data_IF_370053199018
#
_entry.id   IF_370053199018
#
_cell.length_a   1.000
_cell.length_b   1.000
_cell.length_c   1.000
_cell.angle_alpha   90.00
_cell.angle_beta   90.00
_cell.angle_gamma   90.00
#
_symmetry.space_group_name_H-M   'P 1'
#
loop_
_entity.id
_entity.type
_entity.pdbx_description
1 polymer ?
#
# COMPACT_ATOMS: atom_id res chain seq x y z
N UNK A 1 13.89 -2.83 -6.06
CA UNK A 1 14.85 -3.63 -6.51
C UNK A 1 14.72 -4.16 -7.88
N UNK A 2 15.58 -4.99 -8.59
CA UNK A 2 15.17 -5.27 -9.97
C UNK A 2 16.66 -6.42 -9.84
N UNK A 3 16.04 -7.96 -10.91
CA UNK A 3 16.75 -8.93 -11.18
C UNK A 3 18.09 -8.79 -11.83
N UNK A 4 19.14 -8.99 -11.96
CA UNK A 4 20.38 -8.62 -12.55
C UNK A 4 21.24 -10.51 -12.72
N UNK A 5 21.07 -10.34 -14.39
CA UNK A 5 21.73 -11.19 -15.22
C UNK A 5 23.08 -11.31 -15.07
N UNK A 6 24.23 -12.02 -14.71
CA UNK A 6 25.68 -11.74 -14.96
C UNK A 6 25.73 -13.36 -15.56
N UNK A 7 26.70 -13.13 -17.16
CA UNK A 7 27.08 -13.99 -18.09
C UNK A 7 28.51 -13.96 -17.65
N UNK A 8 28.82 -15.19 -17.01
CA UNK A 8 30.06 -15.66 -16.95
C UNK A 8 30.91 -16.27 -17.87
N UNK A 9 31.79 -16.55 -18.56
CA UNK A 9 32.49 -17.02 -19.80
C UNK A 9 33.16 -18.44 -18.78
N UNK A 10 32.83 -19.66 -19.58
CA UNK A 10 33.47 -21.16 -18.79
C UNK A 10 35.18 -21.28 -18.77
N UNK A 11 35.89 -20.63 -19.43
CA UNK A 11 37.00 -20.28 -19.12
C UNK A 11 37.70 -19.07 -18.03
N UNK A 12 36.49 -18.36 -17.93
CA UNK A 12 37.12 -17.23 -16.94
C UNK A 12 36.29 -18.08 -15.83
N UNK A 13 35.49 -18.49 -15.37
CA UNK A 13 35.32 -19.57 -13.99
C UNK A 13 36.35 -20.87 -13.81
N UNK A 14 37.40 -20.96 -14.62
CA UNK A 14 38.20 -22.16 -14.61
C UNK A 14 39.24 -21.27 -14.23
N UNK A 15 39.98 -19.75 -14.61
CA UNK A 15 40.98 -19.39 -13.80
C UNK A 15 41.29 -19.45 -12.21
N UNK A 16 42.54 -19.88 -11.96
CA UNK A 16 43.04 -19.72 -10.58
C UNK A 16 43.50 -18.26 -10.32
N UNK A 17 42.68 -17.79 -9.13
CA UNK A 17 42.76 -16.49 -8.76
C UNK A 17 43.62 -16.34 -7.65
N UNK A 18 44.56 -15.42 -7.39
CA UNK A 18 45.17 -15.69 -5.91
C UNK A 18 44.70 -15.39 -4.75
N UNK A 19 44.29 -15.68 -3.40
CA UNK A 19 43.59 -15.33 -2.76
C UNK A 19 43.64 -13.64 -2.35
N UNK A 20 44.79 -13.23 -2.29
CA UNK A 20 44.76 -11.56 -2.17
C UNK A 20 44.00 -10.58 -3.32
N UNK A 21 43.46 -11.32 -4.28
CA UNK A 21 42.57 -10.71 -5.53
C UNK A 21 41.29 -10.24 -4.81
N UNK A 22 40.99 -10.83 -3.60
CA UNK A 22 39.19 -11.17 -3.08
C UNK A 22 39.42 -9.68 -2.00
N UNK A 23 39.65 -8.65 -2.36
CA UNK A 23 39.38 -7.48 -0.75
C UNK A 23 37.95 -6.86 -1.42
N UNK A 24 37.02 -7.44 -1.63
CA UNK A 24 35.31 -6.60 -1.82
C UNK A 24 35.48 -6.55 -0.72
N UNK A 25 34.52 -4.88 -0.88
CA UNK A 25 33.60 -4.36 0.61
C UNK A 25 32.47 -3.89 -0.11
N UNK A 26 31.35 -4.82 -0.33
CA UNK A 26 30.06 -4.36 -0.27
C UNK A 26 29.45 -2.93 0.01
N UNK A 27 29.29 -2.34 -1.01
CA UNK A 27 28.44 -0.85 -0.88
C UNK A 27 27.63 -1.18 -0.34
N UNK A 28 27.58 -0.15 0.99
CA UNK A 28 26.82 0.85 1.86
C UNK A 28 25.54 0.74 1.38
N UNK A 29 24.25 0.61 1.56
CA UNK A 29 23.16 0.83 0.72
C UNK A 29 22.80 2.34 1.53
N UNK A 30 22.65 3.69 1.05
CA UNK A 30 21.71 5.05 1.27
C UNK A 30 20.28 4.99 1.12
N UNK A 31 19.88 5.78 2.19
CA UNK A 31 18.36 6.12 1.95
C UNK A 31 18.06 7.45 1.62
N UNK A 32 17.38 7.78 0.96
CA UNK A 32 17.03 9.45 0.79
C UNK A 32 15.80 9.96 1.80
N UNK A 33 15.35 10.71 2.60
CA UNK A 33 13.98 11.44 2.99
C UNK A 33 13.48 12.43 1.75
N UNK A 34 12.67 12.98 1.70
CA UNK A 34 11.76 14.22 0.97
C UNK A 34 12.64 15.11 1.30
N UNK A 35 12.37 16.11 0.36
CA UNK A 35 12.63 17.76 0.48
C UNK A 35 11.68 18.12 1.32
N UNK A 36 11.94 18.93 2.66
CA UNK A 36 11.17 19.54 3.63
C UNK A 36 10.55 20.35 2.74
N UNK A 37 10.18 21.05 1.83
CA UNK A 37 9.02 22.07 1.33
C UNK A 37 8.37 20.85 0.70
N UNK A 38 8.47 20.36 -0.14
CA UNK A 38 7.25 19.41 -0.71
C UNK A 38 6.97 18.71 0.01
N UNK A 39 7.73 17.87 1.30
CA UNK A 39 6.49 17.31 2.67
C UNK A 39 5.59 18.24 3.35
N UNK A 40 6.25 19.46 3.20
CA UNK A 40 5.15 20.46 3.80
C UNK A 40 4.08 20.51 3.11
N UNK A 41 4.55 20.75 1.80
CA UNK A 41 2.87 21.10 0.81
C UNK A 41 1.71 20.14 0.86
N UNK A 42 2.91 18.77 0.69
CA UNK A 42 1.58 17.16 0.44
C UNK A 42 1.03 17.79 1.94
N UNK A 43 1.61 17.58 3.31
CA UNK A 43 0.95 17.55 4.39
C UNK A 43 -0.31 18.37 4.33
N UNK A 44 -0.07 19.70 4.05
CA UNK A 44 -0.59 20.88 4.27
C UNK A 44 -1.87 20.28 3.29
N UNK A 45 -1.56 19.45 1.88
CA UNK A 45 -2.75 19.54 1.00
C UNK A 45 -3.63 18.64 1.44
N UNK A 46 -3.52 17.79 2.28
CA UNK A 46 -3.43 16.19 2.61
C UNK A 46 -4.82 16.45 4.28
N UNK A 47 -4.27 17.29 4.28
CA UNK A 47 -4.90 18.18 5.81
C UNK A 47 -6.48 18.83 5.39
N UNK A 48 -5.88 19.71 4.40
CA UNK A 48 -7.31 20.39 4.06
C UNK A 48 -8.56 19.67 3.15
N UNK A 49 -8.19 18.52 2.70
CA UNK A 49 -8.98 17.32 2.17
C UNK A 49 -10.13 17.19 2.34
N UNK A 50 -11.24 17.40 2.16
CA UNK A 50 -12.69 16.92 2.45
C UNK A 50 -12.85 15.61 2.74
N UNK A 51 -12.13 14.31 2.24
CA UNK A 51 -12.26 13.21 1.74
C UNK A 51 -10.64 12.54 1.39
N UNK A 52 -9.83 13.25 2.19
CA UNK A 52 -8.39 12.38 1.82
C UNK A 52 -8.47 10.54 1.53
N UNK A 53 -7.70 9.63 0.67
CA UNK A 53 -7.73 8.27 0.86
C UNK A 53 -5.94 7.97 0.96
N UNK A 54 -5.62 7.25 1.60
CA UNK A 54 -4.39 6.55 1.26
C UNK A 54 -4.00 5.37 0.73
N UNK A 55 -3.45 5.28 -1.12
CA UNK A 55 -3.30 4.26 -1.82
C UNK A 55 -1.21 3.76 -1.30
N UNK A 56 -1.56 2.42 -0.61
CA UNK A 56 -0.50 1.97 0.27
C UNK A 56 0.10 0.45 -1.36
N UNK A 57 1.02 1.20 -1.75
CA UNK A 57 2.24 0.09 -2.42
C UNK A 57 2.83 -0.59 -1.99
N UNK A 58 3.16 -1.48 -2.80
CA UNK A 58 4.98 -2.89 -2.48
C UNK A 58 5.82 -2.00 -1.69
N UNK A 59 6.12 -0.70 -1.97
CA UNK A 59 6.99 -0.06 -1.38
C UNK A 59 7.45 -0.22 -0.24
N UNK A 60 5.89 0.58 0.84
CA UNK A 60 5.85 0.55 1.86
C UNK A 60 6.62 -0.98 2.67
N UNK A 61 6.17 -2.26 2.22
CA UNK A 61 6.98 -3.46 2.83
C UNK A 61 8.41 -3.55 2.41
N UNK A 62 8.88 -3.16 1.17
CA UNK A 62 10.35 -3.21 0.98
C UNK A 62 11.11 -2.10 1.56
N UNK A 63 10.23 -0.69 2.46
CA UNK A 63 10.88 0.19 3.61
C UNK A 63 10.98 -0.22 4.49
N UNK A 64 9.77 -1.10 4.93
CA UNK A 64 9.32 -2.03 6.40
C UNK A 64 9.12 -0.46 6.76
N UNK A 65 7.92 0.11 6.28
CA UNK A 65 7.25 1.44 6.80
C UNK A 65 5.97 1.08 7.40
N UNK A 66 5.35 -0.60 7.72
CA UNK A 66 3.74 -0.48 8.11
C UNK A 66 3.58 -0.06 9.39
N UNK A 67 4.76 -0.06 10.26
CA UNK A 67 4.05 0.91 11.94
C UNK A 67 3.90 2.66 11.26
N UNK A 68 4.95 3.13 10.66
CA UNK A 68 5.08 4.47 10.04
C UNK A 68 3.59 5.16 9.64
N UNK A 69 3.34 4.01 8.72
CA UNK A 69 2.07 4.16 8.32
C UNK A 69 0.79 4.08 8.73
N UNK A 70 1.04 3.32 9.45
CA UNK A 70 -0.59 3.32 11.01
C UNK A 70 -0.21 4.35 11.82
N UNK A 71 0.84 4.91 12.05
CA UNK A 71 1.18 6.23 12.95
C UNK A 71 0.70 7.17 11.80
N UNK A 72 1.01 7.87 10.80
CA UNK A 72 0.33 8.48 10.24
C UNK A 72 -0.79 8.84 9.77
N UNK A 73 -1.57 7.25 9.42
CA UNK A 73 -2.98 6.87 9.56
C UNK A 73 -3.80 7.42 10.36
N UNK A 74 -3.34 7.33 11.53
CA UNK A 74 -3.75 7.14 13.20
C UNK A 74 -4.64 8.68 13.19
N UNK A 75 -2.52 9.30 13.32
CA UNK A 75 -2.98 10.99 13.38
C UNK A 75 -2.93 11.72 12.60
N UNK A 76 -3.92 11.42 11.52
CA UNK A 76 -5.12 11.58 10.50
C UNK A 76 -5.76 11.69 10.05
N UNK A 77 -6.69 10.51 10.93
CA UNK A 77 -7.46 9.98 10.30
C UNK A 77 -8.19 9.35 9.02
N UNK A 78 -6.79 9.63 8.37
CA UNK A 78 -7.22 8.89 6.93
C UNK A 78 -6.86 7.83 6.57
N UNK A 79 -8.24 7.22 5.55
CA UNK A 79 -8.65 5.81 5.69
C UNK A 79 -6.97 5.18 4.36
N UNK A 80 -7.00 3.90 4.44
CA UNK A 80 -5.56 3.09 4.04
C UNK A 80 -6.51 2.04 3.07
N UNK A 81 -6.44 2.23 1.81
CA UNK A 81 -6.54 0.96 0.56
C UNK A 81 -4.97 0.61 0.63
N UNK A 82 -4.86 -0.81 0.18
CA UNK A 82 -3.74 -1.53 -0.53
C UNK A 82 -3.83 -1.42 -1.72
N UNK A 83 -2.98 -1.37 -2.68
CA UNK A 83 -2.45 -2.23 -3.96
C UNK A 83 -2.57 -3.87 -3.93
N UNK A 84 -2.97 -4.00 -4.67
CA UNK A 84 -2.63 -5.51 -4.64
C UNK A 84 -1.48 -6.27 -4.10
N UNK A 85 -0.83 -5.43 -4.84
CA UNK A 85 1.08 -5.88 -4.42
C UNK A 85 1.40 -5.04 -2.80
N UNK A 86 0.54 -4.46 -2.25
CA UNK A 86 0.88 -3.67 -0.93
C UNK A 86 0.25 -4.58 -0.18
N UNK A 87 -0.54 -5.54 -0.08
CA UNK A 87 -1.37 -6.04 0.11
C UNK A 87 -0.37 -6.81 1.36
N UNK A 88 -1.06 -6.39 2.52
CA UNK A 88 -0.15 -6.46 4.31
C UNK A 88 0.95 -5.92 4.25
N UNK A 89 0.59 -4.63 3.70
CA UNK A 89 1.56 -3.13 4.08
C UNK A 89 0.83 -2.55 4.85
N UNK A 90 -0.30 -2.21 5.46
CA UNK A 90 -1.57 -1.89 6.03
C UNK A 90 -2.28 -3.29 6.67
N UNK A 91 -2.70 -3.28 8.32
CA UNK A 91 -3.28 -4.52 8.97
C UNK A 91 -4.48 -3.95 8.57
N UNK A 92 -5.13 -5.44 7.49
CA UNK A 92 -6.62 -5.67 7.37
C UNK A 92 -7.88 -5.59 8.22
N UNK A 93 -7.33 -5.68 9.65
CA UNK A 93 -7.90 -5.43 10.92
C UNK A 93 -8.19 -3.93 11.22
N UNK A 94 -7.39 -3.05 10.94
CA UNK A 94 -7.47 -1.51 11.37
C UNK A 94 -8.52 -1.28 11.36
N UNK A 95 -8.89 -0.24 11.87
CA UNK A 95 -10.49 0.60 12.03
C UNK A 95 -10.08 1.57 10.68
N UNK A 96 -9.10 1.46 10.06
CA UNK A 96 -8.97 2.75 9.25
C UNK A 96 -8.49 1.75 7.52
N UNK A 97 -8.69 0.64 7.77
CA UNK A 97 -8.07 -0.40 6.55
C UNK A 97 -9.58 -0.43 5.56
N UNK A 98 -9.51 0.15 4.54
CA UNK A 98 -10.64 -0.22 3.54
C UNK A 98 -10.23 -1.67 2.85
N UNK A 99 -9.14 -2.29 3.15
CA UNK A 99 -8.88 -3.54 2.41
C UNK A 99 -8.03 -2.97 1.30
N UNK A 100 -8.23 -4.41 0.73
CA UNK A 100 -7.32 -4.53 -0.99
C UNK A 100 -8.17 -3.68 -2.49
N UNK A 101 -7.46 -2.78 -3.00
CA UNK A 101 -8.29 -2.44 -4.19
C UNK A 101 -7.00 -2.32 -5.30
N UNK A 102 -7.77 -2.69 -6.25
CA UNK A 102 -6.61 -3.40 -8.03
C UNK A 102 -8.01 -3.42 -9.08
N UNK A 103 -7.97 -4.57 -9.73
CA UNK A 103 -9.31 -5.18 -10.62
C UNK A 103 -10.15 -5.37 -9.91
N UNK A 104 -10.31 -6.37 -9.00
CA UNK A 104 -11.11 -6.08 -7.91
C UNK A 104 -10.19 -5.88 -6.66
N UNK A 105 -11.74 -5.84 -5.68
CA UNK A 105 -11.30 -4.78 -4.37
C UNK A 105 -12.55 -5.20 -3.52
N UNK A 106 -12.57 -4.25 -2.64
CA UNK A 106 -13.40 -4.79 -1.46
C UNK A 106 -14.15 -3.67 -1.34
N UNK A 107 -15.48 -3.65 -0.73
CA UNK A 107 -16.32 -2.79 -1.32
C UNK A 107 -16.06 -1.27 -0.65
N UNK A 108 -15.47 -1.40 0.64
CA UNK A 108 -15.22 -0.31 1.17
C UNK A 108 -13.79 0.65 0.62
N UNK A 109 -13.03 0.00 -0.22
CA UNK A 109 -12.24 0.66 -1.03
C UNK A 109 -12.67 1.12 -2.14
N UNK A 110 -13.62 0.93 -3.01
CA UNK A 110 -14.82 1.03 -4.27
C UNK A 110 -15.79 2.07 -3.08
N UNK A 111 -16.19 1.85 -2.26
CA UNK A 111 -16.98 3.18 -1.73
C UNK A 111 -16.33 4.48 -1.66
N UNK A 112 -15.04 4.81 -1.20
CA UNK A 112 -14.14 5.98 -0.97
C UNK A 112 -13.52 6.32 -1.97
N UNK A 113 -13.23 5.70 -2.77
CA UNK A 113 -12.37 5.91 -4.05
C UNK A 113 -13.06 6.06 -5.08
N UNK A 114 -14.99 6.08 -4.74
CA UNK A 114 -15.93 7.47 -5.89
C UNK A 114 -16.13 8.49 -5.05
N UNK A 115 -15.98 9.09 -3.85
CA UNK A 115 -16.40 9.81 -3.24
C UNK A 115 -15.25 10.69 -2.59
N UNK A 116 -14.14 10.34 -2.89
CA UNK A 116 -12.50 11.13 -2.61
C UNK A 116 -12.42 12.08 -3.27
N UNK A 117 -11.53 13.33 -2.96
CA UNK A 117 -11.33 14.43 -3.46
C UNK A 117 -9.79 14.71 -3.51
N UNK A 118 -8.73 13.49 -2.86
CA UNK A 118 -7.14 13.71 -2.50
C UNK A 118 -7.17 11.94 -2.63
N UNK A 119 -6.14 12.18 -3.30
CA UNK A 119 -5.19 10.24 -2.96
C UNK A 119 -3.64 10.72 -3.04
N UNK A 120 -3.53 10.32 -1.86
CA UNK A 120 -2.27 9.93 -1.22
C UNK A 120 -1.70 8.82 -1.84
N UNK A 121 -0.89 8.58 -3.02
CA UNK A 121 0.14 7.09 -3.20
C UNK A 121 1.48 7.04 -1.99
N UNK A 122 1.47 6.39 -1.64
CA UNK A 122 2.68 5.92 -0.66
C UNK A 122 3.56 4.41 -1.44
N UNK A 123 4.15 5.02 -2.14
CA UNK A 123 5.35 3.88 -2.62
C UNK A 123 4.71 2.90 -3.44
N UNK A 124 3.97 3.60 -4.35
CA UNK A 124 2.90 3.34 -5.46
C UNK A 124 3.44 4.37 -6.43
N UNK A 125 3.12 3.28 -7.64
CA UNK A 125 2.99 4.28 -9.38
C UNK A 125 1.49 4.92 -9.44
N UNK A 126 0.83 4.58 -8.25
CA UNK A 126 -0.81 4.95 -8.70
C UNK A 126 -1.15 4.54 -10.29
N UNK A 127 -1.16 3.25 -10.48
CA UNK A 127 -1.16 2.56 -12.35
C UNK A 127 -1.02 1.17 -12.16
N UNK A 128 -1.43 0.61 -13.30
CA UNK A 128 -1.10 -0.72 -13.52
C UNK A 128 -2.33 -2.30 -13.34
N UNK A 129 -2.82 -2.98 -13.34
CA UNK A 129 -3.44 -3.65 -13.07
C UNK A 129 -3.53 -4.30 -11.86
N UNK A 130 -2.65 -4.15 -10.67
CA UNK A 130 -2.70 -4.45 -9.76
C UNK A 130 -2.75 -3.07 -8.44
N UNK A 131 -3.58 -1.84 -8.99
CA UNK A 131 -3.78 -0.36 -8.16
C UNK A 131 -5.09 -0.15 -8.44
N UNK A 132 -5.93 0.24 -8.04
CA UNK A 132 -6.85 1.24 -8.26
C UNK A 132 -7.22 2.11 -9.38
N UNK A 133 -8.40 2.05 -10.15
CA UNK A 133 -8.22 3.63 -11.46
C UNK A 133 -8.43 4.60 -10.27
N UNK A 134 -7.84 5.33 -10.47
CA UNK A 134 -7.98 6.69 -10.13
C UNK A 134 -8.92 7.59 -10.53
N UNK A 135 -9.80 7.89 -9.74
CA UNK A 135 -10.82 9.14 -9.83
C UNK A 135 -10.49 10.04 -11.01
N UNK A 136 -11.14 10.92 -11.93
CA UNK A 136 -10.67 12.05 -13.03
C UNK A 136 -10.94 13.44 -11.83
N UNK A 137 -10.04 14.02 -11.78
CA UNK A 137 -10.63 15.37 -11.44
C UNK A 137 -9.99 15.77 -9.67
N UNK A 138 -9.70 14.64 -9.36
CA UNK A 138 -8.99 14.70 -7.73
C UNK A 138 -7.83 15.56 -7.83
N UNK A 139 -6.78 15.96 -6.82
CA UNK A 139 -5.94 16.21 -6.48
C UNK A 139 -5.29 14.60 -6.17
N UNK A 140 -4.25 14.48 -6.79
CA UNK A 140 -3.08 13.21 -6.56
C UNK A 140 -1.92 13.54 -5.92
N UNK A 141 -1.49 12.89 -4.83
CA UNK A 141 -0.21 13.07 -4.38
C UNK A 141 0.54 11.79 -4.26
N UNK A 142 1.63 11.97 -4.20
CA UNK A 142 2.70 10.52 -4.62
C UNK A 142 4.08 10.75 -3.46
N UNK A 143 4.41 9.76 -2.89
CA UNK A 143 5.47 9.47 -2.37
C UNK A 143 6.41 8.50 -3.02
N UNK A 144 6.96 8.57 -3.68
CA UNK A 144 8.22 7.23 -4.65
C UNK A 144 9.46 7.49 -4.03
N UNK A 145 10.00 6.51 -4.28
CA UNK A 145 11.15 6.44 -3.91
C UNK A 145 12.75 6.50 -5.56
N UNK A 146 12.04 6.65 -6.58
CA UNK A 146 12.23 6.98 -7.93
C UNK A 146 11.48 8.04 -8.58
N UNK A 147 12.19 9.20 -9.14
CA UNK A 147 11.84 10.42 -9.80
C UNK A 147 10.85 10.22 -10.91
N UNK A 148 11.82 8.79 -11.40
CA UNK A 148 10.75 8.30 -12.83
C UNK A 148 9.48 7.60 -12.57
N UNK A 149 8.99 7.41 -11.80
CA UNK A 149 7.50 6.97 -11.45
C UNK A 149 6.64 8.56 -11.06
N UNK A 150 6.83 9.46 -11.44
CA UNK A 150 6.36 10.76 -11.10
C UNK A 150 5.61 10.91 -12.41
N UNK A 151 4.26 11.52 -12.40
CA UNK A 151 3.40 12.08 -13.92
C UNK A 151 3.92 11.41 -15.05
N UNK A 152 4.05 9.53 -14.73
CA UNK A 152 3.99 8.10 -15.67
C UNK A 152 2.49 8.18 -16.27
N UNK A 153 1.46 7.98 -15.38
CA UNK A 153 0.33 7.73 -15.66
C UNK A 153 -1.23 8.41 -15.56
N UNK A 154 -0.54 9.26 -14.45
CA UNK A 154 -1.20 10.22 -14.22
C UNK A 154 -0.48 11.91 -13.74
N UNK A 155 -1.19 12.87 -13.84
CA UNK A 155 -0.50 14.04 -13.30
C UNK A 155 -0.37 14.27 -11.78
N UNK A 156 0.90 14.42 -11.10
CA UNK A 156 0.49 14.28 -9.87
C UNK A 156 0.85 16.43 -9.11
N UNK A 157 -0.03 16.38 -8.44
CA UNK A 157 0.08 17.54 -7.94
C UNK A 157 1.27 18.17 -6.56
N UNK A 158 1.24 16.77 -6.03
CA UNK A 158 2.17 16.92 -5.16
C UNK A 158 3.23 15.92 -4.81
N UNK A 159 4.61 15.25 -5.42
CA UNK A 159 5.40 14.68 -5.09
C UNK A 159 6.48 14.82 -4.53
N UNK A 160 6.53 13.68 -3.53
CA UNK A 160 7.85 13.58 -2.77
C UNK A 160 8.41 12.45 -3.36
N UNK A 161 9.89 12.83 -3.11
CA UNK A 161 10.97 11.42 -3.70
C UNK A 161 11.90 11.39 -2.36
N UNK A 162 11.86 9.91 -1.81
CA UNK A 162 12.54 9.36 -0.87
C UNK A 162 11.94 8.01 -0.24
N UNK A 163 12.76 7.34 0.32
CA UNK A 163 12.20 6.04 0.87
C UNK A 163 11.01 6.44 2.01
N UNK A 164 10.36 5.54 1.56
CA UNK A 164 8.39 5.96 2.12
C UNK A 164 8.56 5.89 3.52
N UNK A 165 9.98 4.71 4.55
CA UNK A 165 9.74 5.22 5.87
C UNK A 165 10.24 6.27 6.54
N UNK A 166 11.18 6.95 5.66
CA UNK A 166 11.83 8.38 6.04
C UNK A 166 10.99 9.35 5.41
N UNK A 167 10.42 9.38 4.45
CA UNK A 167 8.78 10.34 4.25
C UNK A 167 7.87 10.38 5.46
N UNK A 168 7.49 9.15 5.48
CA UNK A 168 6.24 9.06 6.49
C UNK A 168 6.86 9.27 7.84
N UNK A 169 8.04 9.18 8.38
CA UNK A 169 8.57 9.91 9.40
C UNK A 169 8.48 11.89 9.47
N UNK A 170 8.78 12.23 8.26
CA UNK A 170 9.03 13.32 7.82
C UNK A 170 7.53 13.86 7.94
N UNK A 171 6.91 13.07 7.65
CA UNK A 171 4.95 13.57 7.39
C UNK A 171 4.39 13.68 8.43
N UNK A 172 4.68 12.55 9.49
CA UNK A 172 4.56 12.64 10.92
C UNK A 172 4.67 13.78 11.48
N UNK A 173 6.04 14.21 11.56
CA UNK A 173 6.55 15.56 12.37
C UNK A 173 5.99 16.67 11.30
N UNK A 174 5.66 16.57 10.34
CA UNK A 174 4.47 17.91 10.03
C UNK A 174 3.49 17.93 10.72
N UNK A 175 2.62 16.83 10.58
CA UNK A 175 1.36 17.13 10.64
C UNK A 175 1.47 17.02 12.19
N UNK A 176 2.32 17.10 13.46
CA UNK A 176 2.30 17.31 14.63
C UNK A 176 2.74 19.11 14.59
N UNK A 177 3.29 19.05 13.33
CA UNK A 177 3.43 20.77 13.37
C UNK A 177 2.60 21.54 12.95
N UNK A 178 1.49 20.86 11.84
CA UNK A 178 0.65 21.67 11.91
C UNK A 178 -0.85 21.81 12.17
N UNK A 179 -1.18 20.24 13.31
CA UNK A 179 -2.29 20.45 13.46
C UNK A 179 -2.44 19.90 15.32
N UNK A 180 -0.97 20.18 15.68
CA UNK A 180 -0.73 20.26 17.08
C UNK A 180 -0.48 18.34 17.52
N UNK A 181 -0.36 18.30 18.34
CA UNK A 181 -0.05 16.60 18.99
C UNK A 181 -1.21 15.71 18.54
N UNK A 182 -2.52 16.23 18.64
CA UNK A 182 -3.62 15.71 18.71
C UNK A 182 -3.93 15.44 17.29
N UNK A 183 -3.58 15.89 16.55
CA UNK A 183 -3.81 15.93 15.22
C UNK A 183 -5.10 15.90 14.32
N UNK A 184 -5.38 15.47 13.12
CA UNK A 184 -6.29 16.27 12.68
C UNK A 184 -7.79 15.94 12.83
N UNK A 185 -8.10 14.41 14.06
CA UNK A 185 -9.20 13.54 14.83
C UNK A 185 -9.95 12.91 13.62
N UNK A 186 -10.88 12.40 14.39
CA UNK A 186 -12.40 11.62 13.05
C UNK A 186 -13.25 12.73 12.98
N UNK A 187 -12.99 13.87 12.07
CA UNK A 187 -13.43 14.92 12.18
C UNK A 187 -15.35 14.31 11.04
N UNK A 188 -14.97 13.38 10.35
CA UNK A 188 -16.24 12.87 9.53
C UNK A 188 -17.03 11.35 9.97
N UNK A 189 -16.50 10.96 11.26
CA UNK A 189 -17.03 9.78 11.31
C UNK A 189 -16.42 8.94 10.75
N UNK A 190 -15.37 8.82 9.95
CA UNK A 190 -14.70 7.77 9.06
C UNK A 190 -14.85 6.36 9.11
N UNK A 191 -14.40 5.84 10.59
CA UNK A 191 -14.05 4.75 11.18
C UNK A 191 -15.32 3.84 11.39
N UNK A 192 -16.58 4.55 11.46
CA UNK A 192 -17.95 4.49 11.97
C UNK A 192 -18.49 4.05 10.10
N UNK A 193 -18.11 4.88 9.31
CA UNK A 193 -18.83 4.64 7.66
C UNK A 193 -17.71 3.41 7.42
N UNK A 194 -16.37 3.15 7.46
CA UNK A 194 -16.23 2.15 6.71
C UNK A 194 -16.38 0.86 7.89
N UNK A 195 -17.18 0.80 8.92
CA UNK A 195 -17.60 0.00 9.96
C UNK A 195 -18.88 -0.66 9.24
N UNK A 196 -19.95 0.16 9.19
CA UNK A 196 -21.30 0.06 8.51
C UNK A 196 -21.37 -0.37 7.16
N UNK A 197 -20.19 0.06 6.00
CA UNK A 197 -19.80 -0.15 4.64
C UNK A 197 -19.03 -1.62 4.47
N UNK A 198 -18.31 -2.11 5.79
CA UNK A 198 -17.89 -3.19 5.83
C UNK A 198 -18.71 -4.15 6.08
N UNK A 199 -19.70 -4.09 6.86
CA UNK A 199 -20.65 -4.91 7.64
C UNK A 199 -21.63 -5.27 6.66
N UNK A 200 -22.13 -3.95 5.86
CA UNK A 200 -23.36 -4.19 4.46
C UNK A 200 -22.60 -5.07 3.16
N UNK A 201 -21.41 -5.13 3.50
CA UNK A 201 -20.09 -6.10 2.25
C UNK A 201 -20.66 -7.48 2.75
N UNK A 202 -20.03 -7.73 4.28
CA UNK A 202 -20.01 -8.93 4.93
C UNK A 202 -21.22 -9.56 4.77
N UNK A 203 -22.01 -8.97 4.77
CA UNK A 203 -23.53 -9.49 4.65
C UNK A 203 -24.21 -9.87 3.43
N UNK A 204 -23.90 -8.94 2.07
CA UNK A 204 -24.18 -9.77 1.20
C UNK A 204 -23.35 -10.82 1.10
N UNK A 205 -21.88 -10.76 1.04
CA UNK A 205 -21.43 -11.91 0.68
C UNK A 205 -20.77 -13.72 1.99
N UNK A 206 -22.27 -13.50 3.13
CA UNK A 206 -22.17 -13.99 3.68
C UNK A 206 -22.61 -15.35 3.45
N UNK A 207 -23.44 -15.45 2.51
CA UNK A 207 -24.20 -16.35 1.71
C UNK A 207 -23.32 -17.67 1.01
N UNK A 208 -22.09 -16.95 0.24
CA UNK A 208 -21.33 -17.57 -0.50
C UNK A 208 -20.14 -18.10 0.45
N UNK A 209 -19.97 -16.94 1.49
CA UNK A 209 -18.44 -17.47 2.28
C UNK A 209 -19.02 -18.95 3.30
N UNK A 210 -20.44 -19.25 3.35
CA UNK A 210 -20.84 -20.20 3.95
C UNK A 210 -21.85 -21.23 3.26
N UNK A 211 -21.79 -21.02 1.62
CA UNK A 211 -22.32 -22.40 0.82
C UNK A 211 -22.00 -23.13 1.16
N UNK A 212 -22.68 -24.64 1.40
CA UNK A 212 -22.77 -25.86 1.32
C UNK A 212 -23.03 -26.47 -0.31
N UNK A 213 -22.61 -25.58 -1.67
CA UNK A 213 -23.31 -26.31 -2.75
C UNK A 213 -22.41 -26.80 -3.24
N UNK A 214 -22.78 -27.78 -4.10
CA UNK A 214 -21.76 -28.81 -5.13
C UNK A 214 -21.90 -29.02 -6.55
N UNK A 215 -20.52 -28.33 -7.31
CA UNK A 215 -19.36 -28.09 -6.55
C UNK A 215 -18.95 -27.05 -5.52
N UNK A 216 -18.39 -27.29 -4.70
CA UNK A 216 -17.42 -26.82 -3.68
C UNK A 216 -17.35 -25.05 -4.12
N UNK A 217 -18.19 -24.06 -3.48
CA UNK A 217 -18.19 -22.78 -3.85
C UNK A 217 -16.86 -22.16 -3.30
N UNK A 218 -15.71 -21.13 -4.49
CA UNK A 218 -14.36 -21.14 -3.85
C UNK A 218 -14.50 -20.16 -2.83
N UNK A 219 -15.37 -19.03 -2.35
CA UNK A 219 -15.60 -18.41 -1.35
C UNK A 219 -15.72 -18.98 -0.11
N UNK A 220 -16.15 -20.30 -0.05
CA UNK A 220 -16.41 -21.24 1.30
C UNK A 220 -14.68 -21.43 1.35
N UNK A 221 -14.11 -22.40 0.31
CA UNK A 221 -12.49 -22.35 0.53
C UNK A 221 -11.75 -21.57 1.29
N UNK A 222 -11.68 -20.08 0.75
CA UNK A 222 -11.08 -18.93 1.23
C UNK A 222 -11.39 -19.17 2.69
N UNK A 223 -12.83 -19.26 3.12
CA UNK A 223 -13.19 -19.00 4.47
C UNK A 223 -12.62 -19.65 5.31
N UNK A 224 -12.56 -21.30 5.15
CA UNK A 224 -12.29 -22.08 5.95
C UNK A 224 -10.74 -22.51 5.70
N UNK A 225 -9.91 -21.84 4.72
CA UNK A 225 -8.01 -21.81 4.89
C UNK A 225 -8.15 -20.87 5.75
N UNK A 226 -8.60 -19.50 5.84
CA UNK A 226 -8.45 -18.48 7.25
C UNK A 226 -8.58 -19.25 8.77
N UNK A 227 -9.49 -19.41 8.34
CA UNK A 227 -9.89 -20.57 9.76
C UNK A 227 -9.17 -21.65 10.25
N UNK A 228 -8.27 -22.28 9.76
CA UNK A 228 -7.00 -23.57 9.01
C UNK A 228 -5.88 -22.96 9.60
N UNK A 229 -5.80 -21.77 9.23
CA UNK A 229 -4.24 -21.10 9.52
C UNK A 229 -4.15 -19.93 10.77
N UNK A 230 -3.10 -19.60 10.58
CA UNK A 230 -2.54 -18.40 11.71
C UNK A 230 -2.32 -17.34 10.79
N UNK A 231 -3.44 -16.59 10.38
CA UNK A 231 -3.60 -15.75 9.01
C UNK A 231 -2.55 -14.70 9.86
N UNK A 232 -1.82 -14.60 10.85
CA UNK A 232 -0.65 -13.10 10.79
C UNK A 232 0.80 -13.85 10.76
N UNK A 233 0.67 -15.04 10.69
CA UNK A 233 1.82 -16.03 10.61
C UNK A 233 1.64 -16.72 9.44
N UNK A 234 0.77 -16.85 8.58
CA UNK A 234 0.88 -17.34 7.11
C UNK A 234 1.34 -16.88 6.12
N UNK A 235 2.42 -17.43 5.16
CA UNK A 235 2.71 -16.82 3.93
C UNK A 235 1.42 -17.38 2.59
N UNK A 236 0.30 -16.80 2.23
CA UNK A 236 -0.32 -17.35 1.37
C UNK A 236 0.09 -16.57 -0.08
N UNK A 237 0.23 -18.29 -1.27
CA UNK A 237 0.70 -17.26 -2.36
C UNK A 237 -0.48 -17.86 -3.36
N UNK A 238 -0.27 -17.73 -4.54
CA UNK A 238 -1.54 -17.92 -5.40
C UNK A 238 -0.97 -18.07 -6.77
N UNK A 239 -1.57 -18.42 -8.11
CA UNK A 239 -1.06 -18.22 -9.47
C UNK A 239 -1.77 -17.03 -9.70
N UNK A 240 -1.35 -16.64 -10.85
CA UNK A 240 -2.52 -15.62 -11.98
C UNK A 240 -3.71 -16.10 -12.69
N UNK A 241 -4.70 -15.27 -11.92
CA UNK A 241 -5.82 -15.69 -12.78
C UNK A 241 -7.07 -15.46 -11.67
N UNK A 242 -8.12 -16.19 -11.69
CA UNK A 242 -9.32 -16.02 -11.04
C UNK A 242 -9.29 -16.45 -9.26
N UNK A 243 -7.99 -17.31 -8.75
CA UNK A 243 -8.13 -17.61 -7.59
C UNK A 243 -7.26 -16.45 -6.73
N UNK A 244 -6.58 -15.64 -7.43
CA UNK A 244 -5.47 -13.88 -7.30
C UNK A 244 -7.04 -13.03 -6.86
N UNK A 245 -8.07 -12.92 -7.99
CA UNK A 245 -8.98 -11.64 -7.81
C UNK A 245 -10.21 -12.30 -6.47
N UNK A 246 -10.21 -13.62 -6.35
CA UNK A 246 -10.80 -14.53 -5.06
C UNK A 246 -10.36 -13.81 -4.17
N UNK A 247 -8.89 -13.92 -3.59
CA UNK A 247 -8.16 -13.79 -2.34
C UNK A 247 -7.92 -12.03 -2.25
N UNK A 248 -7.68 -11.49 -3.14
CA UNK A 248 -7.37 -10.07 -3.09
C UNK A 248 -8.70 -9.27 -2.13
N UNK A 249 -10.23 -9.29 -2.19
CA UNK A 249 -11.44 -8.77 -1.65
C UNK A 249 -11.03 -9.79 -0.32
N UNK A 250 -10.62 -10.85 0.53
CA UNK A 250 -10.81 -11.73 1.48
C UNK A 250 -9.29 -11.85 2.39
#
# INVERSE_FOLDING_TARGET
>A
MAPVLLEVSGDVTRQELSDDAFTYTPVKQRKSGGDADDVRDLVTAALKASCPIISAGRGILYAEATEELVEFAELTHIPVMTTLQGKSGFPENHPLSLGTAGSTGTQMAGHFLRKTDFVLGVATTLSGGYSPRMPAGITLAQVTDCTDDLNVHHRIDYGVVGDAKLVLRQMIEEVKRQVAVQGRGDINSVVEEIRKVKEEWLAEWRPLLQSNEVPMNEYRVLKELAKAVDVTNTIATHDAGFPRDRMCSF
#
